data_IF_631734462000
#
_entry.id   IF_631734462000
#
_cell.length_a   1.000
_cell.length_b   1.000
_cell.length_c   1.000
_cell.angle_alpha   90.00
_cell.angle_beta   90.00
_cell.angle_gamma   90.00
#
_symmetry.space_group_name_H-M   'P 1'
#
loop_
_entity.id
_entity.type
_entity.pdbx_description
1 polymer ?
#
# COMPACT_ATOMS: atom_id res chain seq x y z
N UNK A 1 19.69 10.09 6.23
CA UNK A 1 19.31 9.41 4.84
C UNK A 1 17.37 9.24 5.21
N UNK A 2 16.66 9.70 3.92
CA UNK A 2 15.52 9.24 3.87
C UNK A 2 14.83 7.52 4.09
N UNK A 3 14.24 7.46 4.36
CA UNK A 3 13.26 6.23 4.86
C UNK A 3 12.92 5.47 3.92
N UNK A 4 13.87 4.25 3.26
CA UNK A 4 13.50 3.57 2.55
C UNK A 4 12.21 2.80 2.84
N UNK A 5 11.21 3.20 1.97
CA UNK A 5 9.87 2.59 2.20
C UNK A 5 9.45 0.97 1.26
N UNK A 6 10.67 0.39 0.71
CA UNK A 6 11.08 -1.13 0.40
C UNK A 6 10.87 -1.72 2.25
N UNK A 7 11.46 -1.51 2.85
CA UNK A 7 11.35 -2.00 4.28
C UNK A 7 9.85 -2.22 4.72
N UNK A 8 8.56 -1.35 4.48
CA UNK A 8 7.23 -1.85 4.80
C UNK A 8 6.41 -2.62 4.12
N UNK A 9 7.45 -3.10 2.68
CA UNK A 9 6.89 -4.04 2.24
C UNK A 9 7.68 -5.50 2.51
N UNK A 10 8.76 -5.80 3.18
CA UNK A 10 9.47 -7.00 3.99
C UNK A 10 9.09 -6.84 5.15
N UNK A 11 8.69 -5.87 6.11
CA UNK A 11 7.72 -6.26 6.99
C UNK A 11 6.25 -6.69 7.04
N UNK A 12 5.61 -6.47 5.69
CA UNK A 12 4.52 -6.94 5.42
C UNK A 12 4.31 -8.30 4.75
N UNK A 13 5.78 -8.89 4.45
CA UNK A 13 5.59 -10.28 4.05
C UNK A 13 6.17 -11.19 5.80
N UNK A 14 6.43 -10.38 6.03
CA UNK A 14 7.46 -10.91 7.60
C UNK A 14 5.79 -11.13 8.53
N UNK A 15 5.12 -10.38 8.32
CA UNK A 15 4.09 -10.11 9.59
C UNK A 15 2.66 -11.39 8.73
N UNK A 16 2.46 -11.70 7.16
CA UNK A 16 2.15 -12.06 6.88
C UNK A 16 1.97 -13.44 7.13
N UNK A 17 0.46 -13.90 7.80
CA UNK A 17 0.63 -15.61 8.60
C UNK A 17 1.12 -15.73 9.56
N UNK A 18 2.27 -14.55 10.57
CA UNK A 18 3.02 -14.78 11.75
C UNK A 18 1.60 -14.75 12.95
N UNK A 19 1.73 -14.98 14.12
CA UNK A 19 1.31 -14.68 15.77
C UNK A 19 2.36 -14.18 16.31
N UNK A 20 1.94 -13.64 17.30
CA UNK A 20 3.02 -13.54 18.24
C UNK A 20 2.65 -13.89 19.60
N UNK A 21 3.70 -14.04 20.72
CA UNK A 21 3.44 -13.97 22.35
C UNK A 21 2.25 -13.14 22.60
N UNK A 22 2.62 -11.61 22.11
CA UNK A 22 1.52 -10.17 22.55
C UNK A 22 0.69 -9.88 21.11
N UNK A 23 0.09 -10.58 20.33
CA UNK A 23 -0.31 -10.21 19.58
C UNK A 23 -1.31 -10.91 18.73
N UNK A 24 -2.20 -11.42 18.61
CA UNK A 24 -3.24 -12.33 17.84
C UNK A 24 -2.86 -12.06 16.13
N UNK A 25 -2.86 -13.11 15.37
CA UNK A 25 -2.72 -13.25 13.84
C UNK A 25 -3.12 -11.92 13.02
N UNK A 26 -4.45 -11.78 13.57
CA UNK A 26 -5.30 -10.72 12.98
C UNK A 26 -4.48 -9.45 12.76
N UNK A 27 -4.02 -9.14 13.86
CA UNK A 27 -3.52 -7.97 14.22
C UNK A 27 -2.14 -7.98 13.52
N UNK A 28 -1.54 -9.24 13.26
CA UNK A 28 0.08 -9.12 12.22
C UNK A 28 -0.87 -8.69 10.97
N UNK A 29 -2.12 -10.03 10.51
CA UNK A 29 -2.58 -9.47 9.10
C UNK A 29 -2.89 -8.38 8.63
N UNK A 30 -3.58 -7.86 9.43
CA UNK A 30 -4.11 -6.16 9.61
C UNK A 30 -3.37 -5.15 9.52
N UNK A 31 -2.06 -5.31 9.95
CA UNK A 31 -0.81 -4.42 10.10
C UNK A 31 0.03 -4.81 8.72
N UNK A 32 -0.15 -5.83 8.10
CA UNK A 32 0.86 -6.35 6.87
C UNK A 32 0.18 -5.70 5.55
N UNK A 33 -1.41 -5.79 5.64
CA UNK A 33 -2.18 -4.97 4.39
C UNK A 33 -1.79 -3.32 4.79
N UNK A 34 -1.71 -3.08 6.23
CA UNK A 34 -1.51 -1.55 5.74
C UNK A 34 0.08 -0.99 5.43
N UNK A 35 1.43 -2.08 5.88
CA UNK A 35 2.65 -2.03 5.99
C UNK A 35 2.64 -1.52 4.06
N UNK A 36 2.21 -2.28 3.28
CA UNK A 36 1.88 -3.11 2.11
C UNK A 36 1.78 -2.11 0.91
N UNK A 37 0.42 -1.46 1.59
CA UNK A 37 0.08 0.02 1.18
C UNK A 37 1.04 0.95 1.25
N UNK A 38 1.16 1.39 2.22
CA UNK A 38 2.47 2.48 2.49
C UNK A 38 3.68 2.23 1.80
N UNK A 39 3.95 1.43 1.53
CA UNK A 39 5.25 0.87 0.59
C UNK A 39 5.18 0.98 -0.52
N UNK A 40 3.84 0.79 -1.46
CA UNK A 40 3.31 1.17 -2.42
C UNK A 40 2.76 2.56 -2.88
N UNK A 41 2.53 3.33 -1.72
CA UNK A 41 1.88 4.29 -2.27
C UNK A 41 3.13 5.61 -1.73
N UNK A 42 4.10 5.19 -0.84
CA UNK A 42 5.28 5.99 -1.18
C UNK A 42 5.94 5.79 -1.88
N UNK A 43 6.30 5.11 -2.46
CA UNK A 43 7.47 4.40 -3.50
C UNK A 43 6.43 4.96 -4.82
N UNK A 44 5.25 4.65 -5.15
CA UNK A 44 4.69 5.46 -6.55
C UNK A 44 4.63 6.53 -6.83
N UNK A 45 4.77 7.55 -5.34
CA UNK A 45 4.33 8.84 -4.64
C UNK A 45 5.62 10.12 -5.35
N UNK A 46 6.88 8.75 -5.06
CA UNK A 46 7.88 9.48 -4.87
C UNK A 46 8.57 9.73 -6.40
N UNK A 47 7.52 8.11 -7.12
CA UNK A 47 8.20 8.10 -8.32
C UNK A 47 7.63 9.04 -9.30
N UNK A 48 5.96 9.51 -8.87
CA UNK A 48 5.49 10.59 -9.38
C UNK A 48 6.23 11.65 -9.30
N UNK A 49 6.33 12.21 -8.37
CA UNK A 49 7.08 13.13 -7.99
C UNK A 49 8.09 13.62 -8.95
N UNK A 50 9.17 12.49 -8.74
CA UNK A 50 10.45 12.88 -10.03
C UNK A 50 10.29 12.50 -11.35
N UNK A 51 9.30 12.03 -11.72
CA UNK A 51 9.02 11.37 -12.96
C UNK A 51 8.05 11.90 -13.88
N UNK A 52 6.80 12.27 -13.33
CA UNK A 52 5.32 12.60 -14.11
C UNK A 52 4.94 13.93 -13.07
N UNK A 53 5.85 14.67 -12.62
CA UNK A 53 5.96 16.04 -12.00
C UNK A 53 4.51 16.44 -11.05
N UNK A 54 4.26 15.48 -10.30
CA UNK A 54 3.43 15.26 -9.25
C UNK A 54 3.44 15.77 -8.22
N UNK A 55 2.73 16.88 -8.15
CA UNK A 55 3.18 18.12 -6.84
C UNK A 55 2.22 17.64 -5.61
N UNK A 56 2.24 16.87 -4.46
CA UNK A 56 1.49 16.48 -3.32
C UNK A 56 1.08 17.54 -2.59
N UNK A 57 0.30 17.54 -2.18
CA UNK A 57 0.34 18.87 -0.82
C UNK A 57 0.34 18.50 0.76
N UNK A 58 0.63 17.12 0.22
CA UNK A 58 1.16 16.44 1.99
C UNK A 58 -0.53 16.35 2.95
N UNK A 59 -1.65 16.46 2.70
CA UNK A 59 -2.51 16.03 3.44
C UNK A 59 -3.17 15.10 2.77
N UNK A 60 -4.30 14.27 3.62
CA UNK A 60 -4.98 12.86 3.37
C UNK A 60 -5.55 12.69 1.80
N UNK A 61 -5.77 14.02 0.96
CA UNK A 61 -6.12 14.15 -0.45
C UNK A 61 -5.53 13.84 -1.49
N UNK A 62 -3.64 14.03 -0.89
CA UNK A 62 -2.79 13.55 -2.00
C UNK A 62 -3.32 11.87 -2.33
N UNK A 63 -3.97 10.91 -1.71
CA UNK A 63 -4.07 9.57 -2.14
C UNK A 63 -5.14 9.47 -3.41
N UNK A 64 -5.62 10.28 -3.08
CA UNK A 64 -6.98 10.75 -4.22
C UNK A 64 -6.10 11.11 -5.52
N UNK A 65 -5.49 12.55 -5.27
CA UNK A 65 -4.63 12.76 -6.36
C UNK A 65 -3.84 12.34 -7.07
N UNK A 66 -2.97 11.64 -6.15
CA UNK A 66 -2.16 10.80 -6.90
C UNK A 66 -2.38 9.88 -8.16
N UNK A 67 -3.52 9.28 -7.59
CA UNK A 67 -4.49 7.78 -8.18
C UNK A 67 -4.90 8.84 -9.69
N UNK A 68 -5.29 10.57 -9.79
CA UNK A 68 -6.33 10.82 -10.62
C UNK A 68 -5.10 11.17 -11.03
N UNK A 69 -3.98 11.62 -11.28
CA UNK A 69 -2.47 12.09 -11.53
C UNK A 69 -2.04 11.07 -12.06
N UNK A 70 -2.18 9.33 -11.82
CA UNK A 70 -1.42 8.69 -12.57
C UNK A 70 -2.44 8.28 -13.76
N UNK A 71 -3.92 8.61 -13.49
CA UNK A 71 -4.52 8.05 -14.46
C UNK A 71 -4.17 9.04 -15.77
N UNK A 72 -4.30 10.45 -15.39
CA UNK A 72 -3.82 11.40 -16.25
C UNK A 72 -2.65 11.07 -17.39
N UNK A 73 -1.75 10.75 -16.74
CA UNK A 73 -0.38 10.09 -16.94
C UNK A 73 -0.45 8.69 -17.98
N UNK A 74 -1.78 8.18 -18.33
CA UNK A 74 -1.72 7.04 -18.86
C UNK A 74 -1.40 5.90 -17.81
N UNK A 75 -1.36 6.44 -16.67
CA UNK A 75 -0.60 4.49 -15.82
C UNK A 75 -1.84 4.17 -14.98
N UNK A 76 -2.94 3.84 -15.51
CA UNK A 76 -4.51 3.69 -15.22
C UNK A 76 -4.24 2.31 -13.97
N UNK A 77 -2.92 1.45 -14.71
CA UNK A 77 -3.05 0.09 -14.30
C UNK A 77 -2.63 0.21 -12.34
N UNK A 78 -1.33 1.22 -12.49
CA UNK A 78 -1.10 1.78 -11.39
C UNK A 78 -1.62 2.47 -10.61
N UNK A 79 -2.87 3.36 -10.48
CA UNK A 79 -3.83 3.64 -10.54
C UNK A 79 -4.67 2.89 -9.59
N UNK A 80 -4.90 1.71 -10.12
CA UNK A 80 -5.68 0.49 -10.15
C UNK A 80 -5.44 -0.29 -8.90
N UNK A 81 -3.67 -0.11 -8.86
CA UNK A 81 -3.39 -1.20 -7.78
C UNK A 81 -3.43 -0.01 -6.37
N UNK A 82 -3.38 1.15 -6.46
CA UNK A 82 -3.54 1.67 -5.33
C UNK A 82 -4.85 1.89 -4.74
N UNK A 83 -5.69 1.82 -5.85
CA UNK A 83 -6.98 2.25 -5.35
C UNK A 83 -7.57 0.76 -4.82
N UNK A 84 -6.71 -0.37 -5.18
CA UNK A 84 -7.56 -1.76 -4.79
C UNK A 84 -6.50 -2.01 -3.06
N UNK A 85 -5.97 -1.55 -2.91
CA UNK A 85 -4.48 -1.40 -1.86
C UNK A 85 -5.04 -0.30 -1.25
N UNK A 86 -5.97 0.87 -1.02
CA UNK A 86 -6.28 1.45 0.21
C UNK A 86 -7.79 1.22 0.31
N UNK A 87 -8.53 0.60 -0.52
CA UNK A 87 -9.56 -0.50 -0.20
C UNK A 87 -9.28 -1.39 1.21
N UNK A 88 -8.67 -2.19 1.15
CA UNK A 88 -8.20 -3.00 2.23
C UNK A 88 -7.42 -2.47 3.13
N UNK A 89 -6.87 -1.64 3.16
CA UNK A 89 -6.00 -1.06 4.34
C UNK A 89 -7.06 -0.18 5.06
N UNK A 90 -8.10 0.67 4.27
CA UNK A 90 -9.24 0.91 5.00
C UNK A 90 -9.95 -0.05 6.02
N UNK A 91 -10.15 -1.40 5.46
CA UNK A 91 -10.80 -2.23 6.27
C UNK A 91 -10.51 -2.51 7.00
N UNK A 92 -8.86 -3.00 7.05
CA UNK A 92 -7.87 -3.37 8.49
C UNK A 92 -7.60 -2.34 9.07
N UNK A 93 -7.92 -0.87 8.84
CA UNK A 93 -7.26 0.11 9.93
C UNK A 93 -8.98 0.51 10.67
N UNK A 94 -10.25 0.37 10.19
CA UNK A 94 -11.09 0.99 10.53
C UNK A 94 -12.44 0.09 10.56
N UNK A 95 -12.56 -1.04 10.48
CA UNK A 95 -13.65 -1.88 10.58
C UNK A 95 -13.74 -2.91 11.53
N UNK A 96 -14.41 -3.31 12.73
CA UNK A 96 -14.57 -3.86 13.35
C UNK A 96 -14.13 -5.52 12.87
N UNK A 97 -14.58 -5.94 11.99
CA UNK A 97 -14.84 -7.11 11.33
C UNK A 97 -13.67 -7.07 9.78
N UNK A 98 -12.97 -7.60 9.52
CA UNK A 98 -12.48 -7.88 8.23
C UNK A 98 -13.06 -9.12 7.34
N UNK A 99 -13.81 -9.52 6.99
CA UNK A 99 -14.05 -10.61 5.86
C UNK A 99 -12.98 -11.40 5.04
N UNK A 100 -12.46 -12.56 5.13
CA UNK A 100 -10.92 -13.09 3.70
C UNK A 100 -9.79 -12.44 4.56
N UNK A 101 -9.39 -11.57 5.54
CA UNK A 101 -8.62 -11.21 5.91
C UNK A 101 -7.40 -11.54 5.20
N UNK A 102 -7.10 -13.39 5.35
CA UNK A 102 -5.69 -13.70 4.60
C UNK A 102 -5.85 -13.69 3.20
N UNK A 103 -6.95 -13.47 2.50
CA UNK A 103 -7.30 -13.08 1.26
C UNK A 103 -6.74 -11.82 0.81
N UNK A 104 -7.08 -10.85 1.73
CA UNK A 104 -6.58 -9.61 1.46
C UNK A 104 -4.74 -9.42 1.68
N UNK A 105 -4.62 -9.97 3.11
CA UNK A 105 -2.89 -10.34 3.00
C UNK A 105 -2.05 -10.52 1.97
N UNK A 106 -2.51 -11.52 1.48
CA UNK A 106 -1.70 -11.98 0.20
C UNK A 106 -1.52 -11.73 -1.06
N UNK A 107 -3.17 -10.84 -1.51
CA UNK A 107 -3.07 -9.89 -2.42
C UNK A 107 -2.61 -8.09 -2.29
N UNK A 108 -2.40 -8.09 -0.90
CA UNK A 108 -1.45 -6.48 -0.47
C UNK A 108 -0.18 -6.46 -1.29
N UNK A 109 0.35 -7.80 -0.87
CA UNK A 109 1.82 -8.00 -0.91
C UNK A 109 1.73 -8.13 -2.38
N UNK A 110 1.28 -8.78 -2.89
CA UNK A 110 1.49 -9.00 -4.55
C UNK A 110 1.28 -7.85 -5.24
N UNK A 111 -0.08 -6.73 -5.17
CA UNK A 111 0.12 -5.64 -5.61
C UNK A 111 0.74 -4.62 -5.31
N UNK A 112 1.02 -4.59 -4.13
CA UNK A 112 2.19 -3.66 -3.90
C UNK A 112 3.77 -4.17 -4.50
N UNK A 113 3.85 -5.38 -4.71
CA UNK A 113 5.01 -5.51 -5.10
C UNK A 113 4.92 -5.42 -6.94
N UNK A 114 4.24 -5.61 -7.31
CA UNK A 114 3.79 -4.87 -9.07
C UNK A 114 3.49 -3.52 -8.99
N UNK A 115 3.01 -2.70 -8.04
CA UNK A 115 3.26 -1.58 -8.14
C UNK A 115 4.37 -0.96 -7.82
N UNK A 116 5.28 -1.47 -7.11
CA UNK A 116 6.93 -1.29 -7.08
C UNK A 116 7.50 -1.33 -8.38
N UNK A 117 7.37 -2.24 -8.83
CA UNK A 117 8.27 -2.72 -10.44
C UNK A 117 8.14 -1.83 -11.49
N UNK A 118 6.67 -1.30 -11.42
CA UNK A 118 6.31 -0.53 -12.54
C UNK A 118 6.79 0.81 -12.15
N UNK A 119 7.31 1.01 -11.05
CA UNK A 119 8.36 2.18 -10.43
C UNK A 119 9.66 2.52 -10.54
N UNK A 120 10.13 1.35 -10.78
CA UNK A 120 11.49 0.70 -10.86
C UNK A 120 12.19 0.92 -12.39
#
# INVERSE_FOLDING_TARGET
MPFDWREYLELAKSLGGQAGVSYSSEAAERSAVSRAYYSAFCLVRNYAQANLWFQGTKTPDDHKNLREHLKRQGKTQLASHLSKLRVWRNACDYDDEVPNLAYCVQNAIKIAEKAIQECS
#
